data_IF_814581642596
#
_entry.id   IF_814581642596
#
_cell.length_a   1.000
_cell.length_b   1.000
_cell.length_c   1.000
_cell.angle_alpha   90.00
_cell.angle_beta   90.00
_cell.angle_gamma   90.00
#
_symmetry.space_group_name_H-M   'P 1'
#
loop_
_entity.id
_entity.type
_entity.pdbx_description
1 polymer ?
#
# COMPACT_ATOMS: atom_id res chain seq x y z
N UNK A 1 2.69 -9.09 -8.33
CA UNK A 1 1.97 -9.91 -7.35
C UNK A 1 1.66 -10.90 -7.83
N UNK A 2 0.11 -11.06 -8.94
CA UNK A 2 -0.34 -12.08 -9.43
C UNK A 2 0.63 -13.76 -9.53
N UNK A 3 1.46 -13.59 -9.68
CA UNK A 3 2.50 -14.76 -9.84
C UNK A 3 3.39 -15.34 -8.52
N UNK A 4 2.98 -14.79 -7.29
CA UNK A 4 3.67 -15.00 -6.35
C UNK A 4 2.55 -15.92 -5.40
N UNK A 5 3.13 -16.77 -5.11
CA UNK A 5 2.32 -17.98 -4.30
C UNK A 5 2.90 -18.01 -2.50
N UNK A 6 3.61 -16.77 -2.24
CA UNK A 6 4.18 -16.69 -0.64
C UNK A 6 3.39 -15.13 -0.43
N UNK A 7 2.37 -15.84 0.76
CA UNK A 7 1.53 -14.45 1.31
C UNK A 7 2.92 -13.24 1.70
N UNK A 8 3.60 -13.61 2.43
CA UNK A 8 3.99 -12.53 2.95
C UNK A 8 4.66 -11.79 1.62
N UNK A 9 5.21 -12.16 0.53
CA UNK A 9 5.66 -11.48 -0.71
C UNK A 9 4.72 -10.79 -1.22
N UNK A 10 3.50 -11.18 -1.39
CA UNK A 10 2.23 -10.54 -1.87
C UNK A 10 2.08 -9.42 -1.01
N UNK A 11 2.33 -9.40 0.78
CA UNK A 11 2.14 -8.11 1.13
C UNK A 11 2.85 -7.62 1.25
N UNK A 12 4.20 -7.62 1.14
CA UNK A 12 5.34 -6.52 0.89
C UNK A 12 5.35 -5.92 -0.81
N UNK A 13 4.93 -6.60 -1.42
CA UNK A 13 4.42 -6.27 -2.72
C UNK A 13 3.37 -5.10 -2.53
N UNK A 14 2.74 -5.25 -1.96
CA UNK A 14 1.37 -4.26 -1.85
C UNK A 14 1.70 -3.04 -1.10
N UNK A 15 2.68 -2.66 0.13
CA UNK A 15 3.55 -2.20 0.95
C UNK A 15 4.68 -1.58 -0.27
N UNK A 16 5.10 -1.94 -0.91
CA UNK A 16 5.36 -1.26 -2.21
C UNK A 16 5.04 -0.73 -3.25
N UNK A 17 3.72 -1.30 -3.71
CA UNK A 17 2.75 -0.44 -4.37
C UNK A 17 2.63 1.16 -3.93
N UNK A 18 1.92 0.93 -2.69
CA UNK A 18 1.51 1.84 -1.84
C UNK A 18 2.23 2.79 -1.89
N UNK A 19 3.50 2.73 -1.53
CA UNK A 19 5.03 3.61 -1.76
C UNK A 19 5.32 3.88 -3.19
N UNK A 20 4.89 3.64 -3.75
CA UNK A 20 4.91 4.22 -5.30
C UNK A 20 3.59 5.34 -5.91
N UNK A 21 2.73 4.86 -5.30
CA UNK A 21 1.39 5.46 -5.16
C UNK A 21 1.91 7.28 -4.39
N UNK A 22 2.70 6.61 -2.90
CA UNK A 22 2.97 7.81 -2.69
C UNK A 22 4.37 8.90 -3.47
N UNK A 23 4.93 8.18 -3.48
CA UNK A 23 5.61 9.01 -4.94
C UNK A 23 4.84 9.72 -6.12
N UNK A 24 3.87 9.19 -7.01
CA UNK A 24 3.63 9.69 -7.27
C UNK A 24 2.57 11.09 -6.81
N UNK A 25 2.07 10.68 -6.08
CA UNK A 25 1.17 12.17 -5.64
C UNK A 25 2.12 13.03 -4.57
N UNK A 26 3.36 12.91 -4.23
CA UNK A 26 4.16 13.98 -4.01
C UNK A 26 4.96 14.23 -5.46
N UNK A 27 5.02 13.74 -6.33
CA UNK A 27 5.52 14.10 -7.44
C UNK A 27 4.54 14.99 -8.24
N UNK A 28 3.46 14.50 -8.56
CA UNK A 28 2.08 16.00 -9.07
C UNK A 28 2.32 16.96 -7.83
N UNK A 29 2.16 16.89 -7.32
CA UNK A 29 1.90 17.98 -5.47
C UNK A 29 2.94 18.54 -5.79
N UNK A 30 4.61 18.57 -6.71
CA UNK A 30 5.55 19.83 -7.01
C UNK A 30 5.11 20.21 -8.49
N UNK A 31 4.99 19.13 -9.55
CA UNK A 31 4.54 19.29 -10.72
C UNK A 31 3.99 20.12 -10.99
N UNK A 32 2.70 20.10 -10.60
CA UNK A 32 1.41 21.39 -10.63
C UNK A 32 1.82 22.58 -10.06
N UNK A 33 3.08 23.11 -9.56
CA UNK A 33 3.18 24.17 -9.08
C UNK A 33 3.71 24.86 -10.10
N UNK A 34 3.42 25.58 -10.87
CA UNK A 34 4.13 26.11 -12.28
C UNK A 34 4.84 27.57 -11.68
N UNK A 35 6.04 27.73 -12.63
CA UNK A 35 6.80 29.09 -12.03
C UNK A 35 5.85 30.46 -12.39
N UNK A 36 5.04 30.30 -12.77
CA UNK A 36 4.04 31.77 -13.43
C UNK A 36 3.20 31.93 -12.10
N UNK A 37 3.82 32.60 -11.06
CA UNK A 37 2.71 33.76 -10.85
C UNK A 37 1.44 33.85 -10.26
N UNK A 38 0.67 32.72 -10.43
CA UNK A 38 -0.71 32.38 -9.50
C UNK A 38 -0.68 31.31 -8.60
N UNK A 39 -0.14 31.91 -7.58
CA UNK A 39 -0.57 30.93 -6.56
C UNK A 39 -2.33 30.91 -6.53
N UNK A 40 -3.03 29.76 -6.73
CA UNK A 40 -4.04 29.05 -5.66
C UNK A 40 -3.20 28.75 -4.47
N UNK A 41 -2.75 29.27 -3.50
CA UNK A 41 -2.02 29.60 -2.59
C UNK A 41 -0.50 27.92 -2.63
N UNK A 42 -0.03 28.45 -1.64
CA UNK A 42 1.14 27.50 -0.93
C UNK A 42 0.68 26.43 -0.02
N UNK A 43 -0.57 25.74 -0.44
CA UNK A 43 -1.30 25.11 -0.16
C UNK A 43 -0.84 23.52 -0.91
N UNK A 44 -1.05 23.81 -2.52
CA UNK A 44 -0.60 22.59 -3.44
C UNK A 44 0.34 21.47 -3.07
N UNK A 45 1.66 21.89 -2.30
CA UNK A 45 2.49 21.03 -1.74
C UNK A 45 2.26 21.07 -0.27
N UNK A 46 1.64 20.98 0.64
CA UNK A 46 1.28 21.08 1.97
C UNK A 46 0.37 19.90 1.77
N UNK A 47 -1.26 20.01 0.50
CA UNK A 47 -2.12 19.50 0.33
C UNK A 47 -1.78 17.86 0.37
N UNK A 48 -0.32 17.52 -0.71
CA UNK A 48 0.04 16.76 -1.19
C UNK A 48 0.71 15.48 -0.38
N UNK A 49 1.51 16.38 0.93
CA UNK A 49 2.43 15.60 1.89
C UNK A 49 1.05 15.03 3.09
N UNK A 50 -0.24 15.96 3.29
CA UNK A 50 -1.35 15.38 3.73
C UNK A 50 -2.06 14.00 3.63
N UNK A 51 -2.19 14.28 2.17
CA UNK A 51 -2.30 12.38 1.39
C UNK A 51 -1.74 11.64 1.73
N UNK A 52 -0.41 11.70 1.50
CA UNK A 52 0.47 10.75 1.33
C UNK A 52 0.89 10.31 3.27
N UNK A 53 0.48 11.33 4.35
CA UNK A 53 0.22 10.98 5.86
C UNK A 53 -1.10 9.46 5.93
N UNK A 54 -1.68 10.09 5.28
CA UNK A 54 -3.14 9.38 5.38
C UNK A 54 -3.17 8.01 4.50
N UNK A 55 -2.35 8.17 3.01
CA UNK A 55 -1.82 6.45 2.65
C UNK A 55 -1.10 5.67 3.85
N UNK A 56 0.16 6.43 4.50
CA UNK A 56 0.34 5.80 5.22
C UNK A 56 0.18 5.03 6.32
N UNK A 57 -0.93 5.88 7.13
CA UNK A 57 -1.95 5.34 8.17
C UNK A 57 -2.37 4.00 7.79
N UNK A 58 -2.97 4.17 6.62
CA UNK A 58 -4.32 3.04 5.66
C UNK A 58 -3.15 2.03 5.09
N UNK A 59 -1.75 2.29 5.08
CA UNK A 59 -0.57 0.82 4.87
C UNK A 59 -0.54 0.58 6.01
N UNK A 60 -0.32 1.39 7.03
CA UNK A 60 -0.22 0.47 9.20
C UNK A 60 -1.42 -0.14 8.73
N UNK A 61 -2.48 0.26 8.71
CA UNK A 61 -3.78 -0.36 9.08
C UNK A 61 -3.97 -1.96 8.45
N UNK A 62 -3.56 -1.63 6.94
CA UNK A 62 -3.48 -3.11 6.11
C UNK A 62 -2.83 -4.23 6.47
N UNK A 63 -1.67 -3.80 6.87
CA UNK A 63 -0.35 -4.38 6.99
C UNK A 63 -0.75 -5.10 8.10
N UNK A 64 -1.07 -4.50 9.13
CA UNK A 64 -1.85 -5.32 10.74
C UNK A 64 -2.82 -6.07 10.24
N UNK A 65 -3.78 -5.80 9.78
CA UNK A 65 -4.64 -6.71 9.02
C UNK A 65 -4.93 -7.85 8.55
N UNK A 66 -3.71 -7.74 7.53
CA UNK A 66 -3.07 -9.05 6.70
C UNK A 66 -2.19 -9.74 7.24
N UNK A 67 -1.31 -9.31 8.20
CA UNK A 67 -0.47 -9.90 9.76
C UNK A 67 -1.24 -10.73 9.86
N UNK A 68 -2.18 -10.35 10.40
CA UNK A 68 -3.50 -11.01 11.27
C UNK A 68 -4.05 -12.02 10.83
N UNK A 69 -4.12 -11.89 9.48
CA UNK A 69 -4.99 -13.10 8.52
C UNK A 69 -4.32 -14.06 8.32
N UNK A 70 -2.78 -13.38 7.89
CA UNK A 70 -1.89 -14.52 7.88
C UNK A 70 -1.29 -15.63 9.22
N UNK A 71 -1.33 -14.70 9.90
CA UNK A 71 -1.14 -15.63 11.53
C UNK A 71 -1.95 -16.74 11.53
N UNK A 72 -3.58 -16.00 11.65
CA UNK A 72 -4.55 -17.23 11.60
C UNK A 72 -4.61 -18.15 10.67
N UNK A 73 -4.45 -18.32 9.35
CA UNK A 73 -4.35 -19.21 8.52
C UNK A 73 -2.63 -19.66 8.39
N UNK A 74 -1.84 -19.43 9.32
CA UNK A 74 -0.38 -20.88 9.68
C UNK A 74 -0.81 -21.02 10.69
N UNK A 75 -1.67 -21.05 11.34
CA UNK A 75 -2.05 -21.40 12.66
C UNK A 75 -2.94 -22.95 11.62
N UNK A 76 -2.93 -22.49 11.49
CA UNK A 76 -4.14 -23.85 10.25
C UNK A 76 -3.43 -24.64 9.75
N UNK A 77 -2.60 -23.76 8.51
CA UNK A 77 -2.33 -24.91 7.67
C UNK A 77 -0.75 -24.90 7.54
N UNK A 78 0.27 -24.03 8.74
CA UNK A 78 1.66 -24.43 9.20
C UNK A 78 2.36 -23.79 7.65
N UNK A 79 1.47 -23.21 7.16
CA UNK A 79 2.09 -22.83 5.39
C UNK A 79 1.93 -21.11 5.26
N UNK A 80 2.80 -20.69 4.64
CA UNK A 80 2.41 -19.11 3.91
C UNK A 80 2.34 -19.29 2.56
N UNK A 81 1.99 -20.40 1.86
CA UNK A 81 2.00 -20.64 0.31
C UNK A 81 0.42 -20.71 0.09
N UNK A 82 -0.26 -20.04 -0.82
CA UNK A 82 -1.75 -19.82 -1.41
C UNK A 82 -2.06 -21.14 -1.68
N UNK A 83 -0.91 -21.77 -2.00
CA UNK A 83 -0.87 -23.30 -3.17
C UNK A 83 -1.73 -24.32 -2.16
N UNK A 84 -1.03 -24.35 -0.55
CA UNK A 84 -1.84 -25.56 0.24
C UNK A 84 -2.97 -25.42 0.34
N UNK A 85 -3.46 -24.04 0.57
CA UNK A 85 -4.76 -23.59 1.15
C UNK A 85 -6.01 -23.93 0.66
N UNK A 86 -6.47 -25.23 0.52
CA UNK A 86 -7.60 -25.52 -0.15
C UNK A 86 -8.66 -25.94 0.55
N UNK A 87 -9.49 -24.97 1.10
CA UNK A 87 -10.45 -25.21 1.46
C UNK A 87 -11.96 -24.90 1.21
N UNK A 88 -11.81 -24.53 -0.38
CA UNK A 88 -13.34 -24.21 -0.90
C UNK A 88 -13.26 -24.49 -2.87
N UNK A 89 -12.65 -25.76 -2.67
CA UNK A 89 -13.33 -26.03 -4.10
C UNK A 89 -14.52 -27.02 -4.08
N UNK A 90 -15.67 -26.71 -3.85
CA UNK A 90 -17.08 -27.33 -4.62
C UNK A 90 -17.24 -27.20 -5.91
#
# INVERSE_FOLDING_TARGET
VLSRQNIIVILMSLELMLNGVNLAIISFGRYFITPEGSALSGTGASSSQIFVIIVLAIAAAEAAVGLAILLAVYRRWRSARIGDMRLLKG
#
